data_IF_863294580872
#
_entry.id   IF_863294580872
#
_cell.length_a   1.000
_cell.length_b   1.000
_cell.length_c   1.000
_cell.angle_alpha   90.00
_cell.angle_beta   90.00
_cell.angle_gamma   90.00
#
_symmetry.space_group_name_H-M   'P 1'
#
loop_
_entity.id
_entity.type
_entity.pdbx_description
1 polymer ?
#
# COMPACT_ATOMS: atom_id res chain seq x y z
N UNK A 1 40.49 33.90 60.50
CA UNK A 1 40.19 31.88 60.21
C UNK A 1 38.47 31.70 59.47
N UNK A 2 38.25 31.83 58.24
CA UNK A 2 36.54 31.91 57.58
C UNK A 2 36.65 31.79 56.04
N UNK A 3 37.28 30.39 55.78
CA UNK A 3 37.69 30.02 54.14
C UNK A 3 37.62 28.19 54.15
N UNK A 4 36.47 27.73 54.72
CA UNK A 4 36.27 26.10 54.33
C UNK A 4 34.79 26.11 53.91
N UNK A 5 33.85 26.93 54.31
CA UNK A 5 32.18 26.14 53.94
C UNK A 5 32.13 26.53 52.63
N UNK A 6 32.75 27.36 51.03
CA UNK A 6 32.03 27.31 50.08
C UNK A 6 32.32 26.40 49.40
N UNK A 7 32.69 25.27 49.02
CA UNK A 7 33.36 23.90 48.31
C UNK A 7 32.67 23.34 47.96
N UNK A 8 31.97 22.71 48.99
CA UNK A 8 30.72 21.63 48.83
C UNK A 8 29.38 22.01 47.73
N UNK A 9 29.20 22.88 47.66
CA UNK A 9 28.07 23.41 46.80
C UNK A 9 28.62 23.78 45.40
N UNK A 10 30.11 24.45 45.07
CA UNK A 10 30.27 24.34 43.80
C UNK A 10 30.34 23.10 43.40
N UNK A 11 31.74 21.74 43.82
CA UNK A 11 31.69 20.63 43.57
C UNK A 11 30.17 19.91 43.54
N UNK A 12 28.94 20.22 43.91
CA UNK A 12 27.70 19.73 43.24
C UNK A 12 27.08 20.27 42.05
N UNK A 13 27.46 21.13 41.74
CA UNK A 13 27.12 21.59 40.65
C UNK A 13 28.01 21.35 39.55
N UNK A 14 29.52 21.01 39.69
CA UNK A 14 30.75 20.22 38.29
C UNK A 14 30.34 18.89 38.66
N UNK A 15 29.64 17.97 39.48
CA UNK A 15 29.35 16.71 38.96
C UNK A 15 28.06 16.32 38.39
N UNK A 16 26.97 17.26 38.73
CA UNK A 16 25.57 18.00 37.46
C UNK A 16 26.07 18.19 36.00
N UNK A 17 26.77 19.32 36.31
CA UNK A 17 27.66 19.45 35.25
C UNK A 17 28.01 18.52 34.01
N UNK A 18 28.97 17.67 34.69
CA UNK A 18 29.68 16.24 34.24
C UNK A 18 28.50 15.67 33.61
N UNK A 19 27.46 15.21 34.44
CA UNK A 19 26.80 13.71 34.36
C UNK A 19 25.72 14.29 33.24
N UNK A 20 25.04 15.67 32.86
CA UNK A 20 24.61 16.39 32.22
C UNK A 20 25.24 16.44 30.48
N UNK A 21 26.33 17.13 30.78
CA UNK A 21 27.59 17.09 29.71
C UNK A 21 27.62 15.40 29.12
N UNK A 22 27.39 14.37 29.95
CA UNK A 22 27.64 12.70 29.32
C UNK A 22 26.31 12.79 28.72
N UNK A 23 24.94 12.63 29.67
CA UNK A 23 24.00 12.24 29.09
C UNK A 23 23.39 13.32 27.63
N UNK A 24 24.35 14.37 27.50
CA UNK A 24 24.01 15.53 26.02
C UNK A 24 24.89 14.37 25.13
N UNK A 25 26.33 13.82 25.38
CA UNK A 25 27.18 13.33 24.28
C UNK A 25 26.41 12.13 23.80
N UNK A 26 25.61 11.12 24.38
CA UNK A 26 24.96 9.72 24.31
C UNK A 26 23.61 10.54 23.50
N UNK A 27 23.01 11.52 23.66
CA UNK A 27 22.25 12.57 22.62
C UNK A 27 22.34 11.94 21.69
N UNK A 28 23.61 12.86 21.50
CA UNK A 28 23.67 13.39 20.13
C UNK A 28 24.63 12.29 19.68
N UNK A 29 24.64 11.27 19.85
CA UNK A 29 25.72 9.85 19.06
C UNK A 29 23.86 9.46 18.09
N UNK A 30 23.01 9.02 19.48
CA UNK A 30 20.98 8.75 18.78
C UNK A 30 20.84 9.38 17.65
N UNK A 31 20.97 10.76 18.17
CA UNK A 31 20.32 11.22 16.84
C UNK A 31 21.15 11.48 15.94
N UNK A 32 22.13 11.52 15.62
CA UNK A 32 23.29 10.78 14.40
C UNK A 32 22.83 9.59 14.15
N UNK A 33 22.46 8.66 14.53
CA UNK A 33 22.53 7.22 14.15
C UNK A 33 21.05 7.49 13.54
N UNK A 34 20.12 7.51 14.42
CA UNK A 34 18.76 7.78 13.36
C UNK A 34 18.34 8.97 12.56
N UNK A 35 19.12 10.26 11.94
CA UNK A 35 19.92 10.75 11.18
C UNK A 35 19.72 9.88 9.67
N UNK A 36 20.90 9.02 10.11
CA UNK A 36 21.72 8.07 8.94
C UNK A 36 20.49 7.27 8.45
N UNK A 37 20.24 6.24 9.43
CA UNK A 37 19.05 5.68 9.03
C UNK A 37 17.64 6.07 8.65
N UNK A 38 17.28 7.29 9.10
CA UNK A 38 16.67 8.30 8.13
C UNK A 38 16.50 8.23 6.83
N UNK A 39 18.02 8.86 6.36
CA UNK A 39 18.30 9.30 5.17
C UNK A 39 18.26 8.42 4.38
N UNK A 40 19.03 6.82 4.85
CA UNK A 40 18.80 5.55 4.06
C UNK A 40 17.39 5.16 3.52
N UNK A 41 16.70 5.08 4.49
CA UNK A 41 15.16 4.64 4.20
C UNK A 41 14.75 5.56 3.26
N UNK A 42 15.04 6.90 3.41
CA UNK A 42 14.04 8.29 2.80
C UNK A 42 14.97 7.56 1.48
N UNK A 43 15.85 7.40 1.13
CA UNK A 43 16.47 6.88 -0.42
C UNK A 43 15.89 5.89 -0.55
N UNK A 44 15.79 4.51 -0.25
CA UNK A 44 15.42 3.65 -0.47
C UNK A 44 13.53 3.37 -1.19
N UNK A 45 13.17 4.61 0.30
CA UNK A 45 11.68 4.61 -0.11
C UNK A 45 11.28 5.67 -1.72
N UNK A 46 12.47 6.40 -1.44
CA UNK A 46 12.15 7.43 -3.03
C UNK A 46 12.54 6.78 -4.42
N UNK A 47 13.51 5.64 -4.11
CA UNK A 47 13.97 4.70 -5.02
C UNK A 47 12.28 3.79 -5.73
N UNK A 48 11.87 3.10 -4.64
CA UNK A 48 10.94 2.22 -4.57
C UNK A 48 10.03 2.84 -5.00
N UNK A 49 9.08 4.22 -4.69
CA UNK A 49 8.27 4.60 -5.50
C UNK A 49 8.56 5.46 -7.17
N UNK A 50 9.65 5.48 -7.26
CA UNK A 50 9.98 5.56 -8.78
C UNK A 50 10.03 4.68 -9.41
N UNK A 51 10.80 3.43 -9.19
CA UNK A 51 10.31 2.27 -9.58
C UNK A 51 8.92 1.59 -9.43
N UNK A 52 7.99 2.19 -8.90
CA UNK A 52 6.48 1.54 -8.56
C UNK A 52 6.00 2.90 -10.13
N UNK A 53 6.08 3.97 -9.71
CA UNK A 53 5.87 4.65 -10.61
C UNK A 53 5.94 4.12 -12.27
N UNK A 54 7.61 3.95 -12.32
CA UNK A 54 7.76 3.45 -13.95
C UNK A 54 7.16 2.35 -14.01
N UNK A 55 7.17 1.60 -13.43
CA UNK A 55 6.26 0.23 -13.52
C UNK A 55 4.89 0.72 -13.93
N UNK A 56 4.34 1.12 -13.76
CA UNK A 56 2.79 1.71 -13.59
C UNK A 56 2.41 2.38 -14.67
N UNK A 57 3.27 3.34 -15.11
CA UNK A 57 3.47 4.10 -16.64
C UNK A 57 3.75 2.83 -17.62
N UNK A 58 4.61 2.04 -17.17
CA UNK A 58 4.40 1.00 -18.69
C UNK A 58 3.40 0.01 -18.65
N UNK A 59 2.90 -0.13 -17.43
CA UNK A 59 1.57 -0.74 -17.68
C UNK A 59 0.14 -0.13 -18.34
N UNK A 60 0.43 0.85 -18.37
CA UNK A 60 -0.48 1.99 -18.81
C UNK A 60 -0.74 2.44 -20.05
N UNK A 61 0.96 2.46 -20.52
CA UNK A 61 1.15 2.12 -22.21
C UNK A 61 0.61 1.01 -23.17
N UNK A 62 1.26 0.16 -22.06
CA UNK A 62 1.27 -1.64 -22.58
C UNK A 62 -0.63 -1.75 -23.01
N UNK A 63 -1.40 -1.36 -21.83
CA UNK A 63 -2.75 -1.51 -21.99
C UNK A 63 -3.20 -0.37 -22.96
N UNK A 64 -2.88 0.78 -23.41
CA UNK A 64 -3.11 1.49 -24.51
C UNK A 64 -2.94 0.79 -26.04
N UNK A 65 -1.95 0.07 -25.88
CA UNK A 65 -1.31 -0.21 -27.06
C UNK A 65 -1.99 -1.38 -27.86
N UNK A 66 -2.21 -2.15 -26.24
CA UNK A 66 -3.43 -3.19 -25.83
C UNK A 66 -4.96 -3.11 -26.62
N UNK A 67 -5.93 -2.25 -26.01
CA UNK A 67 -6.84 -1.10 -26.46
C UNK A 67 -6.61 -0.38 -28.01
N UNK A 68 -5.69 -0.29 -28.36
CA UNK A 68 -5.27 0.02 -30.02
C UNK A 68 -5.52 -1.26 -31.01
N UNK A 69 -4.79 -2.30 -30.49
CA UNK A 69 -4.59 -3.42 -31.32
C UNK A 69 -6.10 -4.27 -31.36
N UNK A 70 -6.95 -4.29 -30.14
CA UNK A 70 -8.05 -5.03 -30.27
C UNK A 70 -9.59 -4.10 -31.23
N UNK A 71 -8.91 -2.68 -30.70
CA UNK A 71 -9.57 -1.99 -31.60
C UNK A 71 -9.77 -1.81 -33.33
N UNK A 72 -8.17 -1.81 -34.08
CA UNK A 72 -7.81 -2.59 -35.07
C UNK A 72 -7.86 -3.73 -35.26
N UNK A 73 -8.22 -4.84 -34.58
CA UNK A 73 -8.74 -6.15 -34.92
C UNK A 73 -10.30 -6.23 -35.12
N UNK A 74 -10.92 -5.57 -34.20
CA UNK A 74 -12.37 -5.10 -34.12
C UNK A 74 -12.49 -4.79 -35.52
N UNK A 75 -12.01 -3.66 -36.32
CA UNK A 75 -12.25 -2.82 -36.93
C UNK A 75 -12.31 -3.66 -38.70
N UNK A 76 -10.78 -4.95 -38.09
CA UNK A 76 -10.54 -5.29 -39.55
C UNK A 76 -11.39 -6.85 -39.62
N UNK A 77 -12.09 -7.27 -38.59
CA UNK A 77 -13.26 -8.39 -38.16
C UNK A 77 -14.60 -7.27 -39.29
N UNK A 78 -15.19 -6.34 -38.44
CA UNK A 78 -16.18 -5.93 -39.27
C UNK A 78 -16.34 -5.62 -40.49
N UNK A 79 -14.53 -4.98 -41.15
CA UNK A 79 -14.51 -4.99 -42.54
C UNK A 79 -14.23 -5.89 -43.39
N UNK A 80 -14.12 -7.32 -42.58
CA UNK A 80 -14.19 -8.57 -43.68
C UNK A 80 -15.33 -8.90 -43.77
N UNK A 81 -16.36 -9.39 -42.61
CA UNK A 81 -17.73 -9.48 -42.25
C UNK A 81 -18.44 -8.42 -43.48
N UNK A 82 -18.41 -7.22 -43.65
CA UNK A 82 -18.65 -6.80 -44.86
C UNK A 82 -18.54 -7.22 -46.35
N UNK A 83 -17.26 -7.71 -46.52
CA UNK A 83 -16.86 -8.32 -47.37
C UNK A 83 -17.15 -9.39 -47.82
N UNK A 84 -17.87 -9.95 -46.93
CA UNK A 84 -17.60 -11.49 -46.86
C UNK A 84 -17.01 -12.46 -46.99
N UNK A 85 -15.65 -11.86 -46.80
CA UNK A 85 -14.45 -12.80 -46.17
C UNK A 85 -13.99 -13.31 -44.67
N UNK A 86 -13.33 -14.48 -45.05
CA UNK A 86 -13.24 -15.20 -43.39
C UNK A 86 -11.79 -15.21 -43.15
N UNK A 87 -11.22 -15.34 -42.17
CA UNK A 87 -10.03 -15.84 -41.62
C UNK A 87 -9.68 -17.38 -41.69
N UNK A 88 -8.77 -17.98 -41.60
CA UNK A 88 -8.62 -19.30 -41.92
C UNK A 88 -8.99 -19.92 -40.00
N UNK A 89 -9.91 -20.62 -39.44
CA UNK A 89 -10.01 -20.77 -38.07
C UNK A 89 -10.98 -20.29 -37.53
N UNK A 90 -11.90 -19.34 -38.06
CA UNK A 90 -12.89 -18.31 -37.57
C UNK A 90 -14.18 -19.18 -38.32
N UNK A 91 -15.55 -19.48 -37.31
CA UNK A 91 -16.56 -19.91 -37.19
C UNK A 91 -17.64 -18.86 -37.05
N UNK A 92 -18.24 -18.66 -38.91
CA UNK A 92 -19.15 -16.96 -39.09
C UNK A 92 -19.83 -18.05 -39.34
N UNK A 93 -21.32 -17.93 -38.79
CA UNK A 93 -22.89 -18.20 -38.67
C UNK A 93 -23.29 -16.98 -39.22
N UNK A 94 -23.95 -17.45 -40.79
CA UNK A 94 -24.23 -16.13 -41.09
C UNK A 94 -25.83 -16.95 -41.06
N UNK A 95 -26.54 -15.95 -39.84
CA UNK A 95 -28.24 -15.63 -39.69
C UNK A 95 -29.04 -15.23 -41.04
N UNK A 96 -29.51 -16.07 -42.01
CA UNK A 96 -30.90 -15.96 -43.23
C UNK A 96 -31.41 -15.71 -42.27
N UNK A 97 -32.40 -14.20 -42.00
CA UNK A 97 -33.80 -13.99 -41.21
C UNK A 97 -34.65 -14.89 -41.75
N UNK A 98 -34.94 -15.80 -40.59
CA UNK A 98 -36.20 -16.39 -41.30
C UNK A 98 -37.28 -16.02 -41.88
N UNK A 99 -37.64 -16.06 -42.92
CA UNK A 99 -39.15 -15.95 -43.02
C UNK A 99 -39.93 -16.72 -42.61
N UNK A 100 -40.98 -15.76 -41.86
CA UNK A 100 -42.06 -16.01 -40.73
C UNK A 100 -41.83 -17.88 -39.73
N UNK A 101 -41.62 -17.54 -38.83
CA UNK A 101 -42.45 -17.86 -37.64
C UNK A 101 -41.89 -18.51 -36.48
N UNK A 102 -42.54 -17.01 -35.32
CA UNK A 102 -42.43 -17.80 -33.85
C UNK A 102 -41.38 -18.61 -33.67
N UNK A 103 -40.31 -18.05 -32.30
CA UNK A 103 -39.71 -18.83 -31.40
C UNK A 103 -39.30 -18.22 -29.81
N UNK A 104 -39.79 -18.20 -28.95
CA UNK A 104 -39.87 -17.82 -28.14
C UNK A 104 -38.26 -17.21 -27.33
N UNK A 105 -37.94 -16.42 -26.34
CA UNK A 105 -36.77 -15.74 -25.99
C UNK A 105 -36.56 -15.96 -24.67
N UNK A 106 -35.74 -16.72 -24.24
CA UNK A 106 -35.60 -17.00 -22.77
C UNK A 106 -34.71 -16.25 -21.81
N UNK A 107 -35.83 -15.42 -20.95
CA UNK A 107 -35.03 -14.06 -20.06
C UNK A 107 -34.22 -15.07 -19.18
N UNK A 108 -32.49 -15.09 -19.06
CA UNK A 108 -32.03 -15.04 -18.44
C UNK A 108 -31.79 -14.05 -17.60
N UNK A 109 -32.24 -14.52 -15.68
CA UNK A 109 -31.96 -13.45 -15.06
C UNK A 109 -30.69 -13.58 -13.83
N UNK A 110 -29.92 -13.14 -14.16
CA UNK A 110 -28.38 -13.10 -13.16
C UNK A 110 -29.09 -12.56 -11.95
N UNK A 111 -28.96 -13.59 -10.24
CA UNK A 111 -28.74 -13.10 -9.43
C UNK A 111 -27.97 -12.89 -8.44
N UNK A 112 -27.08 -11.73 -8.17
CA UNK A 112 -26.11 -11.50 -7.89
C UNK A 112 -26.13 -11.39 -5.90
N UNK A 113 -25.39 -12.87 -5.53
CA UNK A 113 -25.11 -13.11 -4.33
C UNK A 113 -23.89 -12.24 -3.59
N UNK A 114 -24.26 -11.03 -3.24
CA UNK A 114 -22.85 -10.78 -2.04
C UNK A 114 -22.55 -11.45 -0.84
N UNK A 115 -22.29 -12.13 -0.34
CA UNK A 115 -21.92 -12.81 0.52
C UNK A 115 -20.17 -12.33 1.01
N UNK A 116 -20.76 -10.77 1.92
CA UNK A 116 -19.29 -10.16 2.70
C UNK A 116 -18.99 -10.97 3.68
N UNK A 117 -17.95 -12.27 3.43
CA UNK A 117 -17.04 -13.12 3.99
C UNK A 117 -16.18 -11.49 4.69
N UNK A 118 -16.30 -11.27 5.75
CA UNK A 118 -15.70 -10.41 6.51
C UNK A 118 -14.61 -10.90 7.68
N UNK A 119 -13.74 -11.72 7.29
CA UNK A 119 -12.33 -11.93 8.36
C UNK A 119 -11.42 -11.79 7.86
N UNK A 120 -11.41 -10.59 8.51
CA UNK A 120 -9.50 -9.17 8.08
C UNK A 120 -9.17 -9.80 9.49
N UNK A 121 -8.13 -10.74 9.46
CA UNK A 121 -7.17 -10.88 10.86
C UNK A 121 -6.47 -9.97 11.77
N UNK A 122 -6.96 -8.53 11.39
CA UNK A 122 -5.69 -7.53 11.78
C UNK A 122 -6.79 -6.84 12.56
N UNK A 123 -7.83 -6.82 12.82
CA UNK A 123 -9.06 -6.69 14.28
C UNK A 123 -8.75 -7.03 15.31
N UNK A 124 -7.95 -8.52 15.35
CA UNK A 124 -8.11 -9.24 16.68
C UNK A 124 -6.62 -9.02 17.54
N UNK A 125 -6.05 -8.56 16.49
CA UNK A 125 -4.17 -7.85 17.30
C UNK A 125 -4.63 -6.86 18.33
N UNK A 126 -5.32 -5.89 17.37
CA UNK A 126 -6.06 -4.96 17.72
C UNK A 126 -5.98 -4.68 19.26
N UNK A 127 -7.22 -5.47 18.97
CA UNK A 127 -7.99 -5.56 20.92
C UNK A 127 -7.09 -6.83 21.97
N UNK A 128 -6.02 -7.55 21.34
CA UNK A 128 -5.16 -8.16 22.61
C UNK A 128 -4.14 -6.77 22.91
N UNK A 129 -3.65 -5.97 21.81
CA UNK A 129 -3.17 -4.84 22.51
C UNK A 129 -3.37 -4.21 23.81
N UNK A 130 -4.64 -3.56 23.21
CA UNK A 130 -5.64 -2.43 24.01
C UNK A 130 -5.54 -3.33 25.13
N UNK A 131 -5.93 -4.30 25.65
CA UNK A 131 -6.31 -5.29 26.99
C UNK A 131 -4.89 -5.53 27.59
N UNK A 132 -3.77 -5.74 26.89
CA UNK A 132 -2.37 -5.66 27.52
C UNK A 132 -2.08 -4.09 28.10
N UNK A 133 -2.55 -3.43 27.37
CA UNK A 133 -2.11 -1.86 27.94
C UNK A 133 -2.60 -1.44 29.07
N UNK A 134 -3.86 -1.66 28.96
CA UNK A 134 -5.10 -1.31 30.10
C UNK A 134 -4.44 -2.23 31.31
N UNK A 135 -4.27 -3.31 31.51
CA UNK A 135 -3.98 -4.27 32.15
C UNK A 135 -2.66 -3.66 33.18
N UNK A 136 -1.73 -3.05 32.22
CA UNK A 136 -0.30 -2.82 32.62
C UNK A 136 -0.56 -1.14 33.36
N UNK A 137 -1.43 -0.52 32.95
CA UNK A 137 -1.69 0.91 33.51
C UNK A 137 -2.57 0.62 34.78
N UNK A 138 -3.07 -0.63 34.98
CA UNK A 138 -4.30 -0.61 36.39
C UNK A 138 -2.99 -0.95 36.99
N UNK A 139 -2.11 -2.11 36.84
CA UNK A 139 -0.71 -2.51 37.91
C UNK A 139 -0.07 -0.93 37.98
N UNK A 140 -0.34 -0.32 37.75
CA UNK A 140 1.03 0.67 37.74
C UNK A 140 0.32 1.95 38.83
N UNK A 141 -1.13 1.96 38.78
CA UNK A 141 -2.17 2.90 39.39
C UNK A 141 -2.23 2.39 40.90
N UNK A 142 -2.43 0.83 41.02
CA UNK A 142 -2.73 0.02 42.31
C UNK A 142 -1.54 -0.46 42.86
N UNK A 143 0.07 0.60 43.21
CA UNK A 143 0.64 0.50 43.82
C UNK A 143 1.03 1.84 44.35
#
# INVERSE_FOLDING_TARGET
>A
MRHEHLDTRSARSVLVAVIVGGLSLIFIVQLYKDYTNYRLLKQEVESLTKKHNQIQAEINQLKILEMEGQNEESLEKQARLMFGFKKAGEEVVMVVPPQNESQEVPVISTTYNTSSNTNHPVKHWWSNLIKTFNNFIVSLIGF
#
